data_IF_191554739499
#
_entry.id   IF_191554739499
#
_cell.length_a   1.000
_cell.length_b   1.000
_cell.length_c   1.000
_cell.angle_alpha   90.00
_cell.angle_beta   90.00
_cell.angle_gamma   90.00
#
_symmetry.space_group_name_H-M   'P 1'
#
loop_
_entity.id
_entity.type
_entity.pdbx_description
1 polymer ?
#
# COMPACT_ATOMS: atom_id res chain seq x y z
N UNK A 1 -8.29 -16.66 0.43
CA UNK A 1 -7.19 -15.51 0.49
C UNK A 1 -6.65 -15.05 1.21
N UNK A 2 -5.08 -15.35 1.33
CA UNK A 2 -4.52 -15.13 1.97
C UNK A 2 -3.82 -13.67 1.94
N UNK A 3 -3.79 -12.84 3.18
CA UNK A 3 -3.29 -11.49 2.77
C UNK A 3 -2.35 -11.69 3.05
N UNK A 4 -0.66 -11.66 2.68
CA UNK A 4 0.63 -11.21 3.02
C UNK A 4 0.95 -9.61 3.23
N UNK A 5 1.11 -9.66 4.54
CA UNK A 5 1.24 -8.16 5.68
C UNK A 5 3.33 -8.06 4.48
N UNK A 6 3.16 -6.86 3.96
CA UNK A 6 4.69 -6.76 3.39
C UNK A 6 5.04 -5.27 4.70
N UNK A 7 6.00 -5.34 5.15
CA UNK A 7 6.91 -4.72 6.48
C UNK A 7 7.56 -3.81 5.39
N UNK A 8 7.24 -2.35 5.21
CA UNK A 8 8.41 -1.34 4.02
C UNK A 8 10.09 -1.98 4.94
N UNK A 9 10.80 -1.39 4.20
CA UNK A 9 12.07 -1.63 4.45
C UNK A 9 12.44 0.07 4.26
N UNK A 10 12.71 0.59 5.16
CA UNK A 10 12.58 2.46 4.29
C UNK A 10 13.92 3.02 3.71
N UNK A 11 13.66 2.96 2.47
CA UNK A 11 14.67 3.66 1.69
C UNK A 11 13.99 3.24 0.23
N UNK A 12 12.63 3.18 -0.25
CA UNK A 12 12.41 3.58 -1.46
C UNK A 12 12.92 4.66 -2.09
N UNK A 13 14.07 5.40 -2.68
CA UNK A 13 13.99 6.24 -2.88
C UNK A 13 14.25 6.78 -4.73
N UNK A 14 13.86 5.60 -5.45
CA UNK A 14 14.04 5.72 -6.31
C UNK A 14 13.17 4.39 -7.64
N UNK A 15 12.81 4.80 -8.93
CA UNK A 15 12.09 3.86 -9.81
C UNK A 15 12.86 2.51 -9.79
N UNK A 16 14.01 2.24 -9.78
CA UNK A 16 14.62 0.83 -9.94
C UNK A 16 14.52 0.12 -8.54
N UNK A 17 14.70 0.44 -7.52
CA UNK A 17 15.13 -0.01 -6.06
C UNK A 17 13.45 -0.67 -6.21
N UNK A 18 12.30 0.15 -6.26
CA UNK A 18 10.66 -0.10 -6.05
C UNK A 18 10.13 -1.34 -6.98
N UNK A 19 10.95 -1.24 -8.24
CA UNK A 19 10.40 -2.54 -9.56
C UNK A 19 11.06 -3.36 -9.06
N UNK A 20 12.31 -3.34 -8.84
CA UNK A 20 13.25 -4.84 -8.11
C UNK A 20 12.44 -5.05 -7.17
N UNK A 21 12.42 -4.80 -5.88
CA UNK A 21 11.45 -4.87 -4.40
C UNK A 21 10.45 -5.81 -5.53
N UNK A 22 9.63 -5.02 -6.16
CA UNK A 22 8.53 -5.29 -6.46
C UNK A 22 8.35 -6.77 -7.12
N UNK A 23 9.36 -6.94 -8.40
CA UNK A 23 9.57 -8.21 -8.60
C UNK A 23 10.08 -9.42 -7.82
N UNK A 24 10.95 -9.37 -6.71
CA UNK A 24 10.90 -9.91 -5.95
C UNK A 24 10.10 -10.13 -4.84
N UNK A 25 9.25 -9.35 -4.49
CA UNK A 25 7.77 -9.47 -3.94
C UNK A 25 6.77 -10.54 -5.06
N UNK A 26 7.04 -10.46 -5.94
CA UNK A 26 5.72 -11.10 -6.79
C UNK A 26 6.43 -12.35 -6.87
N UNK A 27 7.73 -12.82 -6.90
CA UNK A 27 8.21 -14.17 -6.98
C UNK A 27 8.16 -14.74 -5.49
N UNK A 28 8.11 -13.73 -4.27
CA UNK A 28 8.20 -15.05 -3.13
C UNK A 28 6.50 -14.61 -2.42
N UNK A 29 5.79 -13.86 -3.06
CA UNK A 29 4.35 -14.37 -2.89
C UNK A 29 3.91 -15.15 -3.84
N UNK A 30 3.87 -15.66 -4.84
CA UNK A 30 3.56 -16.76 -5.56
C UNK A 30 3.98 -18.31 -4.41
N UNK A 31 2.95 -19.11 -4.04
CA UNK A 31 3.48 -20.20 -3.34
C UNK A 31 4.00 -21.04 -4.61
N UNK A 32 4.99 -21.92 -4.29
CA UNK A 32 5.58 -22.40 -5.86
C UNK A 32 4.93 -23.57 -7.05
N UNK A 33 3.70 -23.39 -7.08
CA UNK A 33 2.88 -24.08 -7.87
C UNK A 33 2.30 -23.31 -9.04
N UNK A 34 1.94 -22.58 -8.73
CA UNK A 34 1.22 -21.50 -9.89
C UNK A 34 1.63 -20.40 -10.24
N UNK A 35 3.13 -20.05 -10.60
CA UNK A 35 4.02 -18.88 -11.12
C UNK A 35 4.68 -19.48 -12.68
N UNK A 36 4.76 -20.78 -12.65
CA UNK A 36 5.46 -20.97 -13.63
C UNK A 36 4.47 -21.57 -15.16
N UNK A 37 2.98 -21.64 -14.54
CA UNK A 37 1.78 -21.88 -15.79
C UNK A 37 0.69 -21.06 -15.64
N UNK A 38 0.79 -20.27 -14.82
CA UNK A 38 -0.31 -18.76 -14.87
C UNK A 38 0.61 -17.42 -15.45
N UNK A 39 0.50 -17.45 -16.58
CA UNK A 39 1.60 -15.89 -17.06
C UNK A 39 0.27 -14.32 -16.58
N UNK A 40 -0.43 -14.60 -15.63
CA UNK A 40 -1.67 -13.92 -15.60
C UNK A 40 -1.34 -12.87 -14.42
N UNK A 41 -1.09 -11.95 -15.43
CA UNK A 41 -0.50 -10.30 -13.96
C UNK A 41 -1.41 -10.69 -13.08
N UNK A 42 -1.45 -9.94 -11.53
CA UNK A 42 -2.27 -9.58 -10.58
C UNK A 42 -3.10 -8.95 -10.95
N UNK A 43 -4.63 -8.92 -10.80
CA UNK A 43 -5.39 -7.48 -10.92
C UNK A 43 -5.14 -6.37 -10.17
N UNK A 44 -4.87 -6.37 -8.75
CA UNK A 44 -4.62 -5.47 -7.97
C UNK A 44 -3.44 -5.41 -6.73
N UNK A 45 -2.85 -4.49 -6.59
CA UNK A 45 -1.85 -4.53 -5.32
C UNK A 45 -2.32 -3.31 -4.58
N UNK A 46 -1.94 -4.03 -3.27
CA UNK A 46 -2.03 -3.04 -2.17
C UNK A 46 -1.37 -2.55 -1.49
N UNK A 47 -1.01 -1.33 -1.17
CA UNK A 47 0.53 -0.50 -0.76
C UNK A 47 -0.16 0.57 0.25
N UNK A 48 1.09 0.91 0.76
CA UNK A 48 0.89 2.30 1.43
C UNK A 48 0.77 3.28 0.63
N UNK A 49 0.33 3.03 -0.08
CA UNK A 49 0.41 4.35 -1.18
C UNK A 49 1.91 5.25 -2.02
N UNK A 50 2.90 4.78 -1.31
CA UNK A 50 3.67 4.98 -1.96
C UNK A 50 4.20 5.71 -3.25
N UNK A 51 4.45 6.74 -3.52
CA UNK A 51 4.88 6.99 -5.00
C UNK A 51 5.61 6.54 -5.79
N UNK A 52 6.41 5.45 -5.40
CA UNK A 52 7.76 4.82 -6.26
C UNK A 52 6.93 3.78 -6.52
N UNK A 53 6.38 2.81 -5.12
CA UNK A 53 5.64 2.06 -5.85
C UNK A 53 4.27 2.01 -6.65
N UNK A 54 3.56 3.13 -6.44
CA UNK A 54 2.39 3.29 -7.52
C UNK A 54 3.53 3.30 -8.71
N UNK A 55 4.46 4.13 -9.37
CA UNK A 55 5.29 4.56 -10.01
C UNK A 55 5.52 2.67 -10.70
N UNK A 56 6.05 2.54 -10.13
CA UNK A 56 6.75 1.14 -10.63
C UNK A 56 5.36 -0.39 -10.78
N UNK A 57 4.36 -0.21 -9.87
CA UNK A 57 3.42 -0.88 -10.46
C UNK A 57 2.94 -0.61 -11.81
N UNK A 58 2.81 0.59 -12.13
CA UNK A 58 2.25 1.19 -13.63
C UNK A 58 2.90 0.49 -14.77
N UNK A 59 4.41 0.68 -14.45
CA UNK A 59 5.42 0.88 -15.25
C UNK A 59 5.98 -0.81 -15.35
N UNK A 60 5.59 -1.94 -14.76
CA UNK A 60 5.95 -3.12 -14.51
C UNK A 60 4.82 -4.09 -14.89
N UNK A 61 3.50 -3.48 -14.24
CA UNK A 61 2.09 -4.21 -14.57
C UNK A 61 1.05 -3.53 -15.33
N UNK A 62 1.35 -2.97 -16.24
CA UNK A 62 0.02 -1.69 -16.75
C UNK A 62 -0.87 -1.60 -16.21
N UNK A 63 -1.55 -3.31 -16.74
CA UNK A 63 -2.78 -3.66 -16.74
C UNK A 63 -3.37 -3.83 -15.51
N UNK A 64 -2.09 -3.58 -14.62
CA UNK A 64 -2.18 -3.83 -12.85
C UNK A 64 -2.85 -2.32 -12.35
N UNK A 65 -4.35 -2.89 -11.26
CA UNK A 65 -4.65 -1.57 -10.51
C UNK A 65 -3.81 -1.57 -9.34
N UNK A 66 -3.39 -0.05 -8.77
CA UNK A 66 -3.08 -0.12 -7.26
C UNK A 66 -4.29 0.42 -6.28
N UNK A 67 -3.84 0.09 -5.33
CA UNK A 67 -5.01 0.24 -4.28
C UNK A 67 -4.46 0.44 -3.01
N UNK A 68 -4.47 1.61 -2.54
CA UNK A 68 -4.31 1.95 -0.97
C UNK A 68 -5.05 0.55 0.18
N UNK A 69 -3.56 0.93 1.55
CA UNK A 69 -3.88 -0.27 2.07
C UNK A 69 -4.75 0.44 3.03
N UNK A 70 -5.96 -0.17 3.50
CA UNK A 70 -6.83 0.43 4.15
C UNK A 70 -6.14 0.71 5.89
N UNK A 71 -5.21 -0.11 6.46
CA UNK A 71 -4.42 -0.55 7.51
C UNK A 71 -3.69 0.81 7.69
N UNK A 72 -3.00 1.27 6.70
CA UNK A 72 -2.22 2.21 6.57
C UNK A 72 -3.09 3.97 6.48
N UNK A 73 -3.91 3.73 5.89
CA UNK A 73 -5.42 4.69 5.97
C UNK A 73 -5.60 4.93 7.23
N UNK A 74 -6.02 3.85 7.95
CA UNK A 74 -6.80 3.60 9.46
C UNK A 74 -5.80 4.70 10.07
N UNK A 75 -4.38 4.28 10.05
CA UNK A 75 -3.46 4.80 11.09
C UNK A 75 -2.84 6.23 10.06
N UNK A 76 -3.01 6.48 9.55
CA UNK A 76 -2.22 7.91 8.67
C UNK A 76 -3.53 8.75 8.78
N UNK A 77 -4.61 8.49 8.96
CA UNK A 77 -6.02 9.75 8.61
C UNK A 77 -6.01 10.01 10.08
N UNK A 78 -5.69 9.45 11.21
CA UNK A 78 -6.28 10.38 12.74
C UNK A 78 -5.10 11.16 13.02
N UNK A 79 -3.31 10.35 12.20
CA UNK A 79 -2.59 11.84 12.48
C UNK A 79 -2.56 12.72 11.53
N UNK A 80 -3.03 12.73 10.60
CA UNK A 80 -3.35 13.73 9.63
C UNK A 80 -4.10 14.81 10.23
N UNK A 81 -5.46 14.28 10.57
CA UNK A 81 -6.60 15.25 11.42
C UNK A 81 -5.90 15.98 12.60
N UNK A 82 -4.85 14.85 13.36
CA UNK A 82 -4.33 15.52 14.30
C UNK A 82 -3.47 16.86 14.06
N UNK A 83 -2.81 16.52 13.05
CA UNK A 83 -1.66 17.89 12.47
C UNK A 83 -2.67 19.32 11.74
N UNK A 84 -3.81 19.21 11.06
CA UNK A 84 -4.61 20.06 10.76
C UNK A 84 -5.35 21.00 11.87
N UNK A 85 -6.20 19.75 12.63
CA UNK A 85 -7.20 20.64 13.50
C UNK A 85 -6.34 20.86 15.05
N UNK A 86 -5.08 20.41 15.05
CA UNK A 86 -4.17 20.64 16.63
C UNK A 86 -5.34 19.98 17.84
N UNK A 87 -5.20 20.08 19.01
CA UNK A 87 -5.23 19.24 19.66
C UNK A 87 -7.13 19.62 20.46
N UNK A 88 -7.61 21.27 19.99
CA UNK A 88 -8.70 20.82 20.90
C UNK A 88 -10.03 20.89 19.88
N UNK A 89 -9.57 21.27 18.49
CA UNK A 89 -10.55 20.80 17.73
C UNK A 89 -10.50 19.44 17.45
N UNK A 90 -9.83 18.67 17.75
CA UNK A 90 -9.50 17.43 16.76
C UNK A 90 -10.24 16.63 18.03
N UNK A 91 -9.98 17.08 19.18
CA UNK A 91 -10.88 15.75 20.21
C UNK A 91 -12.34 16.30 20.07
N UNK A 92 -12.86 17.76 20.05
CA UNK A 92 -14.19 17.56 19.76
C UNK A 92 -14.99 17.39 18.35
N UNK A 93 -14.37 17.18 17.51
CA UNK A 93 -14.48 16.54 15.88
C UNK A 93 -14.53 14.86 16.25
N UNK A 94 -13.47 14.44 16.66
CA UNK A 94 -13.33 12.88 17.38
C UNK A 94 -14.42 12.19 18.18
N UNK A 95 -14.91 13.33 19.34
CA UNK A 95 -15.70 13.44 19.97
C UNK A 95 -17.63 12.97 19.14
N UNK A 96 -17.66 14.15 18.41
CA UNK A 96 -18.59 14.18 17.42
C UNK A 96 -19.07 12.82 16.32
N UNK A 97 -17.82 12.79 16.02
CA UNK A 97 -17.70 11.91 14.73
C UNK A 97 -17.88 10.01 15.55
N UNK A 98 -17.68 9.98 16.55
CA UNK A 98 -17.95 8.42 17.34
C UNK A 98 -19.73 8.68 17.99
N UNK A 99 -19.83 9.94 17.79
CA UNK A 99 -21.69 9.84 18.80
C UNK A 99 -22.40 9.87 17.39
N UNK A 100 -22.00 9.51 15.93
CA UNK A 100 -22.67 8.94 15.02
C UNK A 100 -22.50 7.49 14.30
#
# INVERSE_FOLDING_TARGET
MQFKKIKQEKGLNNLGDAAFLLMRLFELQADAMTLHTCKIPPLIFITDANPAMIAAISTVFSETHHMQCLYHLYQNLPKKLRSYLRSPLYQEFFKNFKAI
#
